data_IF_755955456134
#
_entry.id   IF_755955456134
#
_cell.length_a   1.000
_cell.length_b   1.000
_cell.length_c   1.000
_cell.angle_alpha   90.00
_cell.angle_beta   90.00
_cell.angle_gamma   90.00
#
_symmetry.space_group_name_H-M   'P 1'
#
loop_
_entity.id
_entity.type
_entity.pdbx_description
1 polymer ?
#
# COMPACT_ATOMS: atom_id res chain seq x y z
N UNK A 1 -9.41 18.56 -10.14
CA UNK A 1 -9.03 17.54 -10.32
C UNK A 1 -7.69 17.87 -10.09
N UNK A 2 -7.24 16.42 -9.61
CA UNK A 2 -6.00 16.29 -9.23
C UNK A 2 -5.03 16.04 -10.68
N UNK A 3 -3.64 16.73 -10.56
CA UNK A 3 -2.35 16.57 -11.38
C UNK A 3 -3.13 14.92 -12.51
N UNK A 4 -2.63 13.42 -11.68
CA UNK A 4 -2.91 12.39 -11.69
C UNK A 4 -4.16 11.89 -12.74
N UNK A 5 -5.40 12.87 -12.64
CA UNK A 5 -6.70 13.02 -13.06
C UNK A 5 -6.41 13.21 -14.76
N UNK A 6 -6.00 14.60 -14.39
CA UNK A 6 -5.46 15.23 -15.69
C UNK A 6 -4.55 14.39 -16.58
N UNK A 7 -3.63 14.09 -16.57
CA UNK A 7 -2.57 13.48 -16.82
C UNK A 7 -3.32 11.71 -17.47
N UNK A 8 -4.12 10.94 -16.47
CA UNK A 8 -5.05 10.07 -17.32
C UNK A 8 -6.16 10.17 -18.67
N UNK A 9 -6.75 11.67 -18.31
CA UNK A 9 -7.72 11.72 -19.20
C UNK A 9 -6.73 12.22 -20.46
N UNK A 10 -5.72 12.73 -20.53
CA UNK A 10 -4.77 13.22 -21.73
C UNK A 10 -4.47 11.61 -22.27
N UNK A 11 -3.93 11.15 -21.48
CA UNK A 11 -3.61 9.56 -21.98
C UNK A 11 -4.42 8.57 -22.41
N UNK A 12 -5.96 8.67 -22.18
CA UNK A 12 -6.75 7.56 -22.25
C UNK A 12 -8.17 8.11 -22.82
N UNK A 13 -8.19 7.74 -24.18
CA UNK A 13 -9.08 8.60 -25.44
C UNK A 13 -10.46 7.81 -24.92
N UNK A 14 -10.64 6.79 -24.19
CA UNK A 14 -11.69 6.20 -23.75
C UNK A 14 -11.88 7.25 -22.23
N UNK A 15 -11.22 6.94 -21.17
CA UNK A 15 -11.59 7.99 -20.33
C UNK A 15 -11.71 9.26 -20.60
N UNK A 16 -11.14 9.99 -21.31
CA UNK A 16 -11.60 11.57 -21.87
C UNK A 16 -13.33 11.51 -22.29
N UNK A 17 -13.67 10.04 -23.09
CA UNK A 17 -14.69 10.03 -23.70
C UNK A 17 -15.95 10.17 -23.12
N UNK A 18 -15.79 8.84 -21.76
CA UNK A 18 -16.69 9.07 -20.38
C UNK A 18 -16.72 9.78 -19.66
N UNK A 19 -15.61 11.10 -19.51
CA UNK A 19 -15.54 12.22 -19.13
C UNK A 19 -16.67 13.17 -19.50
N UNK A 20 -16.55 13.48 -21.25
CA UNK A 20 -16.94 14.17 -21.61
C UNK A 20 -18.63 14.13 -21.48
N UNK A 21 -19.06 12.70 -21.36
CA UNK A 21 -20.52 12.10 -21.96
C UNK A 21 -21.13 12.15 -20.83
N UNK A 22 -20.54 12.21 -19.19
CA UNK A 22 -20.99 11.79 -18.08
C UNK A 22 -20.45 12.86 -16.88
N UNK A 23 -19.79 13.91 -17.29
CA UNK A 23 -19.60 15.12 -16.26
C UNK A 23 -18.09 13.95 -15.26
N UNK A 24 -17.64 12.73 -15.40
CA UNK A 24 -17.47 12.22 -14.12
C UNK A 24 -15.78 12.03 -14.18
N UNK A 25 -15.24 12.34 -13.42
CA UNK A 25 -13.61 12.15 -13.50
C UNK A 25 -13.83 10.63 -12.97
N UNK A 26 -12.53 10.32 -13.29
CA UNK A 26 -11.81 9.16 -12.76
C UNK A 26 -11.43 9.16 -11.18
N UNK A 27 -12.20 7.76 -10.65
CA UNK A 27 -12.25 7.86 -9.39
C UNK A 27 -10.53 7.13 -8.98
N UNK A 28 -10.45 8.16 -7.60
CA UNK A 28 -9.29 8.14 -7.10
C UNK A 28 -9.57 6.99 -5.80
N UNK A 29 -8.78 6.19 -5.50
CA UNK A 29 -8.40 5.29 -4.38
C UNK A 29 -7.40 5.61 -3.51
N UNK A 30 -7.70 5.45 -1.74
CA UNK A 30 -6.18 5.68 -1.23
C UNK A 30 -6.31 4.41 -0.52
N UNK A 31 -4.83 3.74 -1.01
CA UNK A 31 -4.51 2.24 -0.75
C UNK A 31 -4.28 2.36 0.89
N UNK A 32 -5.20 1.26 2.24
CA UNK A 32 -5.26 1.13 2.80
C UNK A 32 -5.59 0.11 3.41
N UNK A 33 -5.08 -0.79 4.55
CA UNK A 33 -4.86 -1.77 4.85
C UNK A 33 -4.00 -1.83 6.58
N UNK A 34 -4.69 -2.92 7.72
CA UNK A 34 -3.93 -2.84 8.75
C UNK A 34 -2.50 -2.65 9.01
N UNK A 35 -1.69 -3.39 7.74
CA UNK A 35 -0.66 -3.06 7.63
C UNK A 35 0.13 -1.80 7.53
N UNK A 36 -1.07 -1.22 6.49
CA UNK A 36 -0.22 -0.36 5.82
C UNK A 36 -0.25 0.79 7.02
N UNK A 37 -1.63 0.53 7.67
CA UNK A 37 -1.73 1.86 8.81
C UNK A 37 -0.60 1.52 10.04
N UNK A 38 -0.18 0.51 10.81
CA UNK A 38 0.78 -0.07 11.56
C UNK A 38 1.86 0.57 10.64
N UNK A 39 2.29 0.67 9.50
CA UNK A 39 3.83 1.16 8.86
C UNK A 39 3.41 2.64 8.87
N UNK A 40 2.58 3.39 8.55
CA UNK A 40 2.10 4.77 8.50
C UNK A 40 2.33 5.49 10.42
N UNK A 41 2.13 4.45 11.56
CA UNK A 41 1.95 4.89 12.32
C UNK A 41 4.10 4.66 13.06
N UNK A 42 4.29 4.08 12.35
CA UNK A 42 5.89 4.48 12.49
C UNK A 42 6.86 5.49 11.34
N UNK A 43 8.02 6.34 12.27
CA UNK A 43 8.61 7.06 11.44
C UNK A 43 9.33 6.65 10.54
N UNK A 44 9.86 7.05 8.98
CA UNK A 44 10.17 6.74 8.24
C UNK A 44 11.92 5.95 8.53
N UNK A 45 12.32 6.87 9.66
CA UNK A 45 13.39 6.11 9.83
C UNK A 45 13.42 4.64 10.82
N UNK A 46 12.04 4.30 11.95
CA UNK A 46 12.16 3.15 12.46
C UNK A 46 12.22 2.02 11.07
N UNK A 47 11.28 2.48 9.76
CA UNK A 47 10.88 2.00 9.09
C UNK A 47 11.78 1.06 8.02
N UNK A 48 13.01 1.77 7.98
CA UNK A 48 13.93 1.70 7.76
C UNK A 48 14.98 0.77 8.30
N UNK A 49 15.05 0.79 9.59
CA UNK A 49 15.75 0.32 11.02
C UNK A 49 15.26 -1.43 10.85
N UNK A 50 13.97 -1.86 10.46
CA UNK A 50 12.85 -3.03 10.52
C UNK A 50 13.28 -3.84 9.76
N UNK A 51 14.39 -4.81 9.60
CA UNK A 51 14.66 -5.42 8.36
C UNK A 51 14.63 -6.77 8.29
N UNK A 52 14.40 -7.21 7.07
CA UNK A 52 13.99 -8.69 6.37
C UNK A 52 12.52 -9.35 6.26
N UNK A 53 11.73 -7.88 6.61
CA UNK A 53 10.09 -8.45 6.82
C UNK A 53 9.63 -9.28 5.36
N UNK A 54 8.63 -10.17 5.96
CA UNK A 54 8.30 -11.05 4.86
C UNK A 54 6.54 -10.94 4.91
N UNK A 55 6.29 -10.98 3.78
CA UNK A 55 4.89 -11.36 3.83
C UNK A 55 4.00 -12.07 4.52
N UNK A 56 3.03 -12.53 5.17
CA UNK A 56 2.14 -13.57 5.85
C UNK A 56 0.90 -13.44 5.55
N UNK A 57 -0.59 -14.17 5.48
CA UNK A 57 -1.55 -14.16 5.39
C UNK A 57 -1.97 -13.50 6.86
N UNK A 58 -0.96 -13.94 8.43
CA UNK A 58 -1.35 -13.03 9.64
C UNK A 58 -1.17 -11.32 9.70
N UNK A 59 -0.91 -10.65 8.62
CA UNK A 59 -0.31 -9.61 8.06
C UNK A 59 -1.66 -9.34 7.03
N UNK A 60 -2.38 -10.12 6.75
CA UNK A 60 -3.67 -9.67 5.66
C UNK A 60 -2.58 -9.72 4.18
N UNK A 61 -1.83 -10.28 3.75
CA UNK A 61 -1.62 -10.91 2.45
C UNK A 61 -0.79 -12.05 2.24
N UNK A 62 -1.42 -12.43 1.32
CA UNK A 62 -1.32 -13.69 0.88
C UNK A 62 0.59 -13.73 -0.08
N UNK A 63 0.93 -15.38 0.43
CA UNK A 63 2.30 -15.25 -0.26
C UNK A 63 3.65 -15.11 0.77
N UNK A 64 4.45 -15.33 0.62
CA UNK A 64 5.73 -14.99 1.15
C UNK A 64 6.88 -14.06 0.47
N UNK A 65 6.26 -12.90 0.24
CA UNK A 65 7.17 -11.91 -0.35
C UNK A 65 8.25 -11.59 0.60
N UNK A 66 9.36 -11.43 -0.05
CA UNK A 66 10.04 -10.54 1.56
C UNK A 66 10.69 -9.40 0.81
N UNK A 67 11.13 -8.37 1.89
CA UNK A 67 11.16 -6.74 1.37
C UNK A 67 13.00 -6.91 2.53
N UNK A 68 14.02 -5.77 2.13
CA UNK A 68 15.30 -5.76 2.99
C UNK A 68 14.75 -4.73 4.09
N UNK A 69 13.91 -4.13 3.84
CA UNK A 69 13.12 -3.06 4.66
C UNK A 69 11.54 -2.53 5.07
N UNK A 70 11.29 -2.40 5.96
CA UNK A 70 9.77 -2.19 6.19
C UNK A 70 9.53 -1.02 5.58
N UNK A 71 10.19 0.20 5.23
CA UNK A 71 10.48 1.06 4.41
C UNK A 71 9.93 0.50 2.60
N UNK A 72 10.76 -0.26 2.34
CA UNK A 72 10.64 -0.99 0.78
C UNK A 72 9.11 -1.71 0.83
N UNK A 73 8.72 -2.51 2.05
CA UNK A 73 7.30 -2.69 1.89
C UNK A 73 6.23 -1.72 1.98
N UNK A 74 6.37 -0.87 2.98
CA UNK A 74 5.43 0.20 2.68
C UNK A 74 5.15 1.04 0.91
N UNK A 75 6.40 1.45 0.83
CA UNK A 75 6.07 1.60 -0.63
C UNK A 75 6.05 0.72 -1.74
N UNK A 76 5.74 -0.62 -1.72
CA UNK A 76 5.01 -1.40 -2.52
C UNK A 76 3.80 -1.18 -2.32
N UNK A 77 2.95 -1.57 -0.56
CA UNK A 77 1.80 -1.07 -0.87
C UNK A 77 0.98 -0.32 -1.09
N UNK A 78 1.82 1.12 -0.46
CA UNK A 78 1.43 2.07 -0.94
C UNK A 78 2.00 3.33 -2.14
N UNK A 79 2.38 2.58 -3.33
CA UNK A 79 3.03 3.44 -4.12
C UNK A 79 2.93 4.78 -4.30
N UNK A 80 1.69 5.38 -4.10
CA UNK A 80 1.60 7.01 -3.71
C UNK A 80 0.21 7.01 -2.70
N UNK A 81 0.25 8.48 -2.80
CA UNK A 81 -0.74 8.77 -1.18
C UNK A 81 -2.36 8.26 -2.01
N UNK A 82 -2.79 8.49 -3.19
CA UNK A 82 -3.83 8.18 -4.04
C UNK A 82 -3.88 7.29 -5.74
N UNK A 83 -4.61 6.22 -5.73
CA UNK A 83 -4.36 5.64 -7.00
C UNK A 83 -5.69 5.95 -7.81
N UNK A 84 -5.51 5.80 -8.98
CA UNK A 84 -7.05 5.47 -10.04
C UNK A 84 -6.86 4.34 -9.79
N UNK A 85 -8.86 4.39 -10.01
CA UNK A 85 -9.43 3.05 -9.37
C UNK A 85 -8.90 1.74 -10.65
N UNK A 86 -8.91 1.99 -11.18
CA UNK A 86 -7.92 1.06 -12.51
C UNK A 86 -6.70 0.74 -12.44
N UNK A 87 -5.83 1.27 -11.87
CA UNK A 87 -4.42 1.44 -11.99
C UNK A 87 -3.90 0.16 -11.47
N UNK A 88 -3.23 -0.31 -11.53
CA UNK A 88 -2.97 -2.22 -11.00
C UNK A 88 -1.74 -1.85 -10.01
N UNK A 89 -2.02 -2.09 -9.00
CA UNK A 89 -0.40 -1.78 -7.98
C UNK A 89 -0.05 -3.27 -7.10
N UNK A 90 1.12 -4.14 -7.54
CA UNK A 90 1.20 -5.55 -7.10
C UNK A 90 0.68 -5.69 -5.72
N UNK A 91 0.51 -5.28 -4.97
CA UNK A 91 0.07 -5.45 -3.38
C UNK A 91 -1.20 -5.30 -3.36
N UNK A 92 -2.07 -4.84 -4.52
CA UNK A 92 -3.58 -5.16 -4.49
C UNK A 92 -3.61 -6.16 -4.45
N UNK A 93 -3.21 -7.15 -5.45
CA UNK A 93 -3.61 -8.22 -5.90
C UNK A 93 -3.17 -9.56 -4.86
N UNK A 94 -2.10 -9.15 -3.84
CA UNK A 94 -1.94 -10.33 -2.45
C UNK A 94 -2.56 -9.63 -1.36
N UNK A 95 -3.76 -8.53 -1.95
CA UNK A 95 -4.25 -8.25 -0.30
C UNK A 95 -5.77 -9.31 -0.09
N UNK A 96 -5.52 -9.84 1.11
CA UNK A 96 -6.44 -10.18 1.79
C UNK A 96 -7.89 -9.35 2.02
N UNK A 97 -8.33 -8.99 1.18
CA UNK A 97 -9.66 -8.19 1.52
C UNK A 97 -10.83 -8.70 2.88
N UNK A 98 -10.33 -10.03 3.03
CA UNK A 98 -11.21 -10.32 4.61
C UNK A 98 -10.48 -9.61 5.65
N UNK A 99 -9.30 -9.50 5.37
CA UNK A 99 -8.93 -9.39 6.90
C UNK A 99 -8.65 -7.63 6.99
N UNK A 100 -9.83 -7.62 8.52
CA UNK A 100 -9.91 -6.40 9.14
C UNK A 100 -9.19 -6.44 10.24
N UNK A 101 -8.47 -7.35 11.16
CA UNK A 101 -7.54 -7.34 12.37
C UNK A 101 -6.42 -5.88 12.11
N UNK A 102 -6.71 -5.02 13.45
CA UNK A 102 -5.63 -4.07 13.82
C UNK A 102 -4.63 -4.84 14.20
N UNK A 103 -3.35 -4.40 13.61
CA UNK A 103 -2.00 -5.27 13.98
C UNK A 103 -1.18 -3.82 14.64
N UNK A 104 -0.45 -4.65 15.55
CA UNK A 104 0.50 -3.81 16.52
C UNK A 104 1.81 -4.19 16.21
N UNK A 105 2.88 -3.75 16.62
CA UNK A 105 4.32 -4.35 16.53
C UNK A 105 4.45 -5.80 16.97
N UNK A 106 3.90 -6.38 18.21
CA UNK A 106 4.08 -7.35 18.54
C UNK A 106 3.47 -8.48 17.50
N UNK A 107 2.39 -8.15 16.25
CA UNK A 107 1.81 -8.89 15.63
C UNK A 107 2.55 -9.21 13.91
N UNK A 108 3.76 -7.73 14.27
CA UNK A 108 4.56 -7.56 13.40
C UNK A 108 5.88 -8.49 13.27
N UNK A 109 6.11 -8.38 14.83
CA UNK A 109 7.73 -9.30 15.34
C UNK A 109 7.93 -10.38 14.53
N UNK A 110 7.44 -11.14 14.70
CA UNK A 110 7.18 -12.74 14.45
C UNK A 110 8.09 -12.96 12.46
N UNK A 111 7.57 -11.65 11.90
CA UNK A 111 7.89 -11.89 10.46
C UNK A 111 8.76 -11.21 10.10
N UNK A 112 9.72 -10.66 11.21
CA UNK A 112 11.34 -9.84 10.82
C UNK A 112 12.50 -10.14 11.21
N UNK A 113 13.28 -10.51 10.77
CA UNK A 113 14.66 -10.65 10.88
C UNK A 113 15.16 -10.31 11.90
N UNK A 114 15.23 -8.76 11.56
CA UNK A 114 15.74 -7.57 12.35
C UNK A 114 14.92 -6.50 13.11
N UNK A 115 15.19 -6.50 13.96
CA UNK A 115 14.17 -5.25 15.06
C UNK A 115 15.11 -4.38 15.69
N UNK A 116 14.77 -2.97 15.23
CA UNK A 116 15.44 -1.90 16.61
C UNK A 116 15.19 -2.01 18.00
N UNK A 117 16.74 -1.99 18.35
CA UNK A 117 16.39 -1.98 19.78
C UNK A 117 15.23 -0.97 20.85
N UNK A 118 15.20 0.32 19.99
CA UNK A 118 14.46 1.32 20.81
C UNK A 118 12.93 0.75 20.45
N UNK A 119 12.43 -0.07 19.77
CA UNK A 119 11.00 -0.68 19.47
C UNK A 119 10.94 -1.84 20.42
N UNK A 120 11.30 -2.02 21.03
CA UNK A 120 11.66 -3.31 21.82
C UNK A 120 11.05 -2.97 23.30
#
# INVERSE_FOLDING_TARGET
>A
MNSRQVHHLATNPKAMMEFRATGRLPRMVVPSSPLISLLESLSPRDRQAIRGIQLHPSLGYLGGIRFHTAEQLYRWLKPAPQMLEHESWPAESYRDKRFHQKLSLDDLRPFVAGWPDHLS
#
